data_IF_112292165575
#
_entry.id   IF_112292165575
#
_cell.length_a   1.000
_cell.length_b   1.000
_cell.length_c   1.000
_cell.angle_alpha   90.00
_cell.angle_beta   90.00
_cell.angle_gamma   90.00
#
_symmetry.space_group_name_H-M   'P 1'
#
loop_
_entity.id
_entity.type
_entity.pdbx_description
1 polymer ?
#
# COMPACT_ATOMS: atom_id res chain seq x y z
N UNK A 1 -14.42 -2.83 -16.31
CA UNK A 1 -15.49 -3.61 -16.86
C UNK A 1 -15.58 -4.98 -15.60
N UNK A 2 -17.05 -4.92 -15.37
CA UNK A 2 -17.46 -6.05 -14.82
C UNK A 2 -18.08 -7.54 -15.49
N UNK A 3 -17.76 -8.67 -15.05
CA UNK A 3 -18.31 -9.97 -15.40
C UNK A 3 -18.62 -10.91 -14.31
N UNK A 4 -19.72 -11.35 -15.02
CA UNK A 4 -20.62 -12.26 -13.85
C UNK A 4 -19.42 -13.75 -13.91
N UNK A 5 -19.13 -13.98 -13.07
CA UNK A 5 -18.35 -15.59 -12.74
C UNK A 5 -19.07 -16.48 -11.61
N UNK A 6 -19.84 -16.13 -11.51
CA UNK A 6 -21.03 -17.44 -10.86
C UNK A 6 -22.39 -16.49 -10.47
N UNK A 7 -23.05 -17.28 -10.17
CA UNK A 7 -24.70 -16.61 -9.10
C UNK A 7 -24.01 -15.57 -8.11
N UNK A 8 -24.71 -14.24 -8.68
CA UNK A 8 -24.40 -12.93 -7.49
C UNK A 8 -22.95 -13.01 -7.18
N UNK A 9 -22.20 -13.31 -8.51
CA UNK A 9 -20.60 -13.30 -8.27
C UNK A 9 -20.16 -12.90 -9.37
N UNK A 10 -19.07 -11.76 -8.94
CA UNK A 10 -18.90 -10.46 -9.91
C UNK A 10 -17.59 -10.63 -10.34
N UNK A 11 -16.92 -10.19 -11.07
CA UNK A 11 -14.98 -9.93 -11.07
C UNK A 11 -15.12 -9.03 -11.99
N UNK A 12 -14.11 -8.19 -11.66
CA UNK A 12 -13.34 -7.11 -12.58
C UNK A 12 -11.72 -7.48 -13.17
N UNK A 13 -11.55 -6.79 -14.04
CA UNK A 13 -10.30 -7.16 -14.73
C UNK A 13 -9.00 -6.05 -13.97
N UNK A 14 -8.02 -6.70 -13.55
CA UNK A 14 -6.97 -6.45 -12.93
C UNK A 14 -6.14 -6.73 -13.51
N UNK A 15 -4.58 -6.03 -13.31
CA UNK A 15 -3.49 -5.98 -13.74
C UNK A 15 -2.29 -6.45 -12.67
N UNK A 16 -1.57 -7.72 -13.28
CA UNK A 16 -0.49 -7.84 -12.26
C UNK A 16 0.61 -6.59 -12.86
N UNK A 17 1.79 -6.59 -11.98
CA UNK A 17 2.91 -5.90 -12.27
C UNK A 17 3.83 -6.13 -13.59
N UNK A 18 3.76 -7.29 -14.22
CA UNK A 18 4.26 -7.50 -15.67
C UNK A 18 3.12 -7.29 -16.56
N UNK A 19 1.96 -6.70 -16.38
CA UNK A 19 0.81 -6.32 -17.45
C UNK A 19 1.44 -4.74 -17.62
N UNK A 20 2.00 -3.83 -16.33
CA UNK A 20 1.47 -2.61 -16.71
C UNK A 20 3.34 -2.10 -16.47
N UNK A 21 3.29 -0.82 -16.88
CA UNK A 21 4.54 -0.18 -16.62
C UNK A 21 4.43 1.45 -16.20
N UNK A 22 5.13 2.08 -15.38
CA UNK A 22 4.67 3.51 -15.35
C UNK A 22 5.16 4.09 -16.27
N UNK A 23 4.20 5.32 -16.92
CA UNK A 23 5.33 6.20 -17.87
C UNK A 23 5.40 7.53 -17.28
N UNK A 24 6.47 8.00 -17.16
CA UNK A 24 6.94 9.21 -16.77
C UNK A 24 5.61 10.44 -17.46
N UNK A 25 4.98 11.09 -16.28
CA UNK A 25 4.20 12.11 -16.86
C UNK A 25 4.61 13.35 -16.50
N UNK A 26 5.63 13.60 -15.82
CA UNK A 26 6.20 14.69 -15.19
C UNK A 26 7.80 15.19 -15.25
N UNK A 27 8.06 16.22 -14.67
CA UNK A 27 9.56 16.76 -14.61
C UNK A 27 9.56 15.89 -13.32
N UNK A 28 11.51 15.27 -13.27
CA UNK A 28 11.84 14.40 -12.03
C UNK A 28 11.82 15.83 -11.22
N UNK A 29 11.62 15.25 -9.85
CA UNK A 29 11.68 16.59 -8.94
C UNK A 29 13.36 15.74 -7.75
N UNK A 30 13.64 16.76 -7.05
CA UNK A 30 14.66 16.32 -5.88
C UNK A 30 13.63 15.17 -4.90
N UNK A 31 14.37 14.08 -4.54
CA UNK A 31 13.61 13.40 -3.27
C UNK A 31 13.26 14.05 -2.03
N UNK A 32 14.33 15.08 -1.98
CA UNK A 32 14.48 16.18 -0.66
C UNK A 32 13.29 16.69 -0.96
N UNK A 33 12.89 17.42 -2.01
CA UNK A 33 11.61 18.10 -2.44
C UNK A 33 10.22 17.67 -2.09
N UNK A 34 10.19 16.30 -1.77
CA UNK A 34 9.17 15.86 -2.09
C UNK A 34 8.57 14.51 -0.65
N UNK A 35 7.23 14.94 0.04
CA UNK A 35 6.70 14.26 0.99
C UNK A 35 6.10 13.25 0.45
N UNK A 36 6.70 11.88 0.74
CA UNK A 36 5.66 10.53 0.73
C UNK A 36 4.63 10.59 1.27
N UNK A 37 4.66 11.42 2.86
CA UNK A 37 3.93 10.56 3.75
C UNK A 37 2.09 10.74 3.11
N UNK A 38 1.49 9.63 4.16
CA UNK A 38 -0.15 9.08 3.58
C UNK A 38 -0.72 9.17 4.56
N UNK A 39 -2.17 9.29 4.72
CA UNK A 39 -2.79 9.38 5.74
C UNK A 39 -3.86 8.43 5.18
N UNK A 40 -4.71 7.82 6.39
CA UNK A 40 -5.50 6.79 6.16
C UNK A 40 -6.60 6.98 7.21
N UNK A 41 -8.08 7.27 6.92
CA UNK A 41 -9.12 7.53 8.11
C UNK A 41 -9.93 6.21 8.19
N UNK A 42 -10.48 5.76 8.87
CA UNK A 42 -11.13 4.57 9.11
C UNK A 42 -12.37 5.17 10.70
N UNK A 43 -13.17 4.70 10.51
CA UNK A 43 -14.24 5.28 11.39
C UNK A 43 -13.54 6.79 11.66
N UNK A 44 -13.67 7.53 12.96
CA UNK A 44 -13.40 8.41 13.62
C UNK A 44 -11.71 8.93 13.81
N UNK A 45 -10.99 8.06 13.05
CA UNK A 45 -9.29 8.40 13.61
C UNK A 45 -8.58 8.01 12.46
N UNK A 46 -7.65 9.01 12.17
CA UNK A 46 -7.07 9.06 11.11
C UNK A 46 -5.80 8.80 11.45
N UNK A 47 -5.11 7.88 10.64
CA UNK A 47 -3.32 7.13 10.63
C UNK A 47 -3.03 8.19 9.61
N UNK A 48 -1.94 8.41 10.24
CA UNK A 48 -0.57 8.95 9.21
C UNK A 48 0.70 8.36 9.36
N UNK A 49 1.11 8.27 8.31
CA UNK A 49 2.31 7.70 7.73
C UNK A 49 3.53 7.73 7.17
N UNK A 50 4.79 8.05 7.55
CA UNK A 50 5.72 9.08 6.83
C UNK A 50 6.23 8.19 5.67
N UNK A 51 6.07 6.86 5.51
CA UNK A 51 6.63 5.88 4.29
C UNK A 51 5.47 5.10 3.71
N UNK A 52 5.08 5.29 2.50
CA UNK A 52 4.33 4.36 1.75
C UNK A 52 4.35 2.69 1.52
N UNK A 53 5.00 2.30 2.42
CA UNK A 53 5.39 0.99 2.59
C UNK A 53 4.73 0.13 3.74
N UNK A 54 4.30 -0.74 2.82
CA UNK A 54 3.64 -2.02 4.06
C UNK A 54 4.37 -3.44 4.05
N UNK A 55 4.82 -4.01 5.48
CA UNK A 55 4.76 -5.39 5.29
C UNK A 55 3.64 -6.05 4.83
N UNK A 56 3.76 -6.96 4.79
CA UNK A 56 2.46 -7.98 4.18
C UNK A 56 2.95 -9.06 5.96
N UNK A 57 1.88 -9.82 5.63
CA UNK A 57 0.86 -10.88 6.85
C UNK A 57 1.65 -11.69 6.30
N UNK A 58 2.65 -12.30 6.87
CA UNK A 58 3.76 -13.15 6.41
C UNK A 58 4.61 -14.47 8.21
N UNK A 59 4.01 -14.91 8.24
CA UNK A 59 4.03 -15.56 10.22
C UNK A 59 5.86 -15.84 10.22
N UNK A 60 6.50 -15.92 8.85
CA UNK A 60 8.18 -16.23 9.53
C UNK A 60 8.57 -15.08 9.35
N UNK A 61 8.16 -13.46 9.01
CA UNK A 61 8.48 -12.44 8.89
C UNK A 61 7.98 -11.39 9.83
N UNK A 62 6.59 -11.24 9.94
CA UNK A 62 5.91 -10.39 10.69
C UNK A 62 5.33 -10.95 11.94
N UNK A 63 6.05 -10.52 12.76
CA UNK A 63 5.76 -10.41 14.64
C UNK A 63 5.65 -9.12 14.92
N UNK A 64 4.78 -9.17 16.49
CA UNK A 64 4.53 -7.89 17.49
C UNK A 64 5.61 -7.03 16.97
N UNK A 65 6.95 -7.56 17.18
CA UNK A 65 8.09 -6.91 17.51
C UNK A 65 8.94 -6.11 16.24
N UNK A 66 8.61 -6.81 14.91
CA UNK A 66 8.81 -6.14 13.95
C UNK A 66 7.59 -5.32 13.30
N UNK A 67 6.81 -5.65 13.82
CA UNK A 67 5.49 -4.26 13.72
C UNK A 67 5.91 -2.76 14.44
N UNK A 68 6.26 -3.17 15.62
CA UNK A 68 6.57 -1.82 16.12
C UNK A 68 7.93 -1.02 15.46
N UNK A 69 8.81 -2.56 14.80
CA UNK A 69 10.17 -1.40 14.38
C UNK A 69 9.62 -0.64 13.20
N UNK A 70 8.88 -1.46 12.47
CA UNK A 70 8.40 -0.79 11.03
C UNK A 70 7.34 0.48 11.63
N UNK A 71 6.77 0.74 12.40
CA UNK A 71 6.13 1.39 13.04
C UNK A 71 6.79 2.70 13.23
N UNK A 72 8.28 2.27 14.05
CA UNK A 72 9.10 3.53 13.96
C UNK A 72 10.20 3.97 13.26
N UNK A 73 9.98 3.24 11.97
CA UNK A 73 10.52 3.36 10.56
C UNK A 73 9.73 4.48 9.80
N UNK A 74 8.11 4.75 9.94
CA UNK A 74 7.40 5.32 9.24
C UNK A 74 6.24 4.70 8.36
N UNK A 75 6.74 3.09 8.45
CA UNK A 75 5.74 2.38 7.68
C UNK A 75 4.88 2.16 8.44
N UNK A 76 4.34 0.55 7.49
CA UNK A 76 3.18 0.03 8.68
C UNK A 76 3.08 -1.56 8.24
N UNK A 77 2.98 -2.39 9.34
CA UNK A 77 2.89 -4.07 9.10
C UNK A 77 1.66 -4.25 9.47
N UNK A 78 0.94 -5.55 9.00
CA UNK A 78 0.18 -6.27 8.57
C UNK A 78 0.68 -7.41 9.25
N UNK A 79 -0.36 -8.07 10.30
CA UNK A 79 -0.02 -9.26 11.51
C UNK A 79 -0.90 -10.32 10.64
#
# INVERSE_FOLDING_TARGET
MEMEIGRGKTARQAYGFDDIAIVPSRRTRDPRDINIGWEFSFKDRTYAFELPVLASAMDGVVDPAFAVAMGKLGGLAVL
#
